data_IF_632147322870
#
_entry.id   IF_632147322870
#
_cell.length_a   1.000
_cell.length_b   1.000
_cell.length_c   1.000
_cell.angle_alpha   90.00
_cell.angle_beta   90.00
_cell.angle_gamma   90.00
#
_symmetry.space_group_name_H-M   'P 1'
#
loop_
_entity.id
_entity.type
_entity.pdbx_description
1 polymer ?
#
# COMPACT_ATOMS: atom_id res chain seq x y z
N UNK A 1 80.89 -5.62 16.00
CA UNK A 1 79.53 -5.92 15.67
C UNK A 1 78.83 -7.08 15.06
N UNK A 2 78.47 -7.85 15.51
CA UNK A 2 78.07 -9.19 14.65
C UNK A 2 76.86 -8.83 13.53
N UNK A 3 76.72 -8.45 12.81
CA UNK A 3 76.06 -7.66 11.71
C UNK A 3 74.87 -8.66 11.24
N UNK A 4 76.26 -10.02 10.62
CA UNK A 4 75.37 -11.26 10.50
C UNK A 4 74.41 -12.01 11.17
N UNK A 5 74.66 -12.00 12.50
CA UNK A 5 73.51 -12.53 13.84
C UNK A 5 72.37 -11.60 14.18
N UNK A 6 72.81 -10.52 13.91
CA UNK A 6 71.04 -9.70 13.33
C UNK A 6 70.54 -9.79 12.61
N UNK A 7 70.87 -9.83 11.10
CA UNK A 7 70.16 -10.67 10.27
C UNK A 7 69.96 -11.81 10.59
N UNK A 8 70.46 -12.86 10.89
CA UNK A 8 70.06 -14.34 11.03
C UNK A 8 68.62 -14.04 12.16
N UNK A 9 68.63 -13.29 12.99
CA UNK A 9 67.60 -12.91 14.04
C UNK A 9 66.78 -12.59 13.38
N UNK A 10 66.41 -11.45 12.36
CA UNK A 10 65.57 -10.96 11.84
C UNK A 10 64.65 -11.79 10.96
N UNK A 11 65.33 -12.39 9.67
CA UNK A 11 65.25 -13.48 8.67
C UNK A 11 64.61 -14.57 8.92
N UNK A 12 65.85 -15.34 9.67
CA UNK A 12 65.49 -16.87 10.05
C UNK A 12 64.93 -16.87 11.28
N UNK A 13 65.08 -16.39 12.20
CA UNK A 13 64.48 -16.60 13.74
C UNK A 13 63.04 -15.41 14.11
N UNK A 14 62.54 -14.66 12.72
CA UNK A 14 61.73 -13.79 12.29
C UNK A 14 61.17 -13.52 14.35
N UNK A 15 62.44 -13.07 14.99
CA UNK A 15 62.27 -12.02 15.96
C UNK A 15 62.24 -10.59 15.73
N UNK A 16 60.87 -9.85 16.16
CA UNK A 16 60.75 -8.48 15.94
C UNK A 16 62.23 -7.90 16.05
N UNK A 17 62.21 -6.35 15.67
CA UNK A 17 63.56 -5.42 15.44
C UNK A 17 63.75 -4.94 17.34
N UNK A 18 62.27 -4.75 17.64
CA UNK A 18 62.56 -4.75 19.54
C UNK A 18 63.13 -5.49 20.01
N UNK A 19 63.01 -6.90 19.92
CA UNK A 19 63.84 -7.63 20.86
C UNK A 19 65.15 -7.71 20.56
N UNK A 20 65.73 -7.70 19.47
CA UNK A 20 66.87 -7.40 18.76
C UNK A 20 67.71 -6.14 19.53
N UNK A 21 66.60 -5.40 18.85
CA UNK A 21 67.17 -3.88 19.42
C UNK A 21 67.79 -4.03 21.13
N UNK A 22 66.74 -4.77 22.29
CA UNK A 22 66.82 -4.83 23.24
C UNK A 22 68.12 -5.98 24.10
N UNK A 23 68.10 -6.78 23.16
CA UNK A 23 69.48 -8.07 23.52
C UNK A 23 70.46 -7.54 22.75
N UNK A 24 70.41 -6.57 22.17
CA UNK A 24 72.12 -5.75 21.88
C UNK A 24 72.59 -4.25 22.25
N UNK A 25 71.13 -3.97 23.19
CA UNK A 25 71.33 -2.56 23.80
C UNK A 25 71.60 -1.74 22.83
N UNK A 26 70.84 -1.39 21.76
CA UNK A 26 71.07 -0.87 20.72
C UNK A 26 69.84 -0.16 20.42
N UNK A 27 69.43 1.49 19.41
CA UNK A 27 68.34 1.81 19.16
C UNK A 27 67.82 1.13 18.17
N UNK A 28 66.36 0.97 17.87
CA UNK A 28 65.71 0.61 16.70
C UNK A 28 66.24 0.74 15.43
N UNK A 29 66.41 1.89 15.44
CA UNK A 29 66.69 3.07 14.07
C UNK A 29 68.65 2.04 13.38
N UNK A 30 69.29 1.77 13.97
CA UNK A 30 70.51 1.35 13.89
C UNK A 30 70.19 0.30 13.55
N UNK A 31 69.50 -0.99 14.05
CA UNK A 31 68.91 -2.20 13.69
C UNK A 31 68.41 -2.07 12.52
N UNK A 32 67.57 -1.12 12.26
CA UNK A 32 66.84 -1.16 10.73
C UNK A 32 68.07 -0.96 9.67
N UNK A 33 68.82 0.04 10.14
CA UNK A 33 70.10 0.53 9.05
C UNK A 33 70.99 -0.73 8.74
N UNK A 34 71.04 -1.99 9.78
CA UNK A 34 71.86 -2.94 9.29
C UNK A 34 70.94 -4.02 8.31
N UNK A 35 69.71 -4.16 8.91
CA UNK A 35 68.68 -5.37 8.21
C UNK A 35 68.92 -4.47 7.40
N UNK A 36 68.03 -3.46 6.87
CA UNK A 36 68.03 -2.73 5.65
C UNK A 36 69.40 -2.82 4.65
N UNK A 37 70.48 -2.88 4.85
CA UNK A 37 71.29 -3.01 4.39
C UNK A 37 71.46 -4.18 3.46
N UNK A 38 70.43 -5.40 4.10
CA UNK A 38 70.79 -6.69 3.30
C UNK A 38 69.44 -6.62 2.08
N UNK A 39 69.82 -7.69 1.21
CA UNK A 39 69.11 -7.69 -0.13
C UNK A 39 67.55 -8.81 -0.05
N UNK A 40 67.89 -8.99 0.93
CA UNK A 40 65.97 -10.14 1.53
C UNK A 40 65.68 -9.04 1.92
N UNK A 41 66.24 -7.93 2.51
CA UNK A 41 65.02 -6.88 3.06
C UNK A 41 64.08 -5.80 1.56
N UNK A 42 64.69 -5.92 0.43
CA UNK A 42 64.01 -5.55 -0.51
C UNK A 42 63.09 -6.40 -1.09
N UNK A 43 63.59 -7.72 -1.12
CA UNK A 43 62.59 -8.88 -1.32
C UNK A 43 61.65 -9.00 -0.87
N UNK A 44 61.62 -9.32 0.17
CA UNK A 44 60.62 -9.54 1.30
C UNK A 44 59.99 -8.55 1.31
N UNK A 45 59.77 -7.21 1.30
CA UNK A 45 59.08 -6.25 1.09
C UNK A 45 58.31 -6.03 -0.34
N UNK A 46 58.88 -6.57 -1.27
CA UNK A 46 58.49 -6.58 -2.48
C UNK A 46 57.39 -7.70 -2.83
N UNK A 47 57.73 -9.02 -1.91
CA UNK A 47 57.14 -10.29 -1.78
C UNK A 47 55.62 -9.64 -1.00
N UNK A 48 55.39 -8.78 0.54
CA UNK A 48 54.52 -8.26 1.08
C UNK A 48 53.76 -7.31 -0.01
N UNK A 49 54.43 -6.21 -0.78
CA UNK A 49 53.51 -5.32 -1.31
C UNK A 49 53.15 -6.43 -2.53
N UNK A 50 53.41 -7.22 -3.92
CA UNK A 50 52.60 -8.19 -4.31
C UNK A 50 51.75 -8.83 -3.89
N UNK A 51 51.92 -9.42 -3.02
CA UNK A 51 51.03 -10.45 -2.18
C UNK A 51 49.56 -9.51 -1.79
N UNK A 52 49.82 -8.17 -1.48
CA UNK A 52 48.47 -6.82 -1.12
C UNK A 52 48.46 -6.81 -2.45
N UNK A 53 48.73 -6.89 -3.40
CA UNK A 53 48.03 -5.94 -4.66
C UNK A 53 47.29 -7.26 -5.07
N UNK A 54 47.89 -8.60 -4.94
CA UNK A 54 47.12 -9.98 -5.35
C UNK A 54 45.65 -9.73 -4.81
N UNK A 55 45.89 -9.92 -3.74
CA UNK A 55 44.36 -9.59 -2.75
C UNK A 55 43.87 -8.43 -2.59
N UNK A 56 44.28 -7.36 -3.11
CA UNK A 56 43.49 -5.78 -3.58
C UNK A 56 42.58 -6.24 -4.71
N UNK A 57 43.56 -7.60 -6.00
CA UNK A 57 42.78 -7.79 -7.22
C UNK A 57 41.52 -8.57 -6.82
N UNK A 58 41.93 -9.49 -6.36
CA UNK A 58 40.71 -10.61 -6.31
C UNK A 58 39.53 -9.68 -5.63
N UNK A 59 39.61 -9.50 -4.44
CA UNK A 59 38.69 -8.44 -4.15
C UNK A 59 37.88 -7.65 -5.05
N UNK A 60 38.65 -6.75 -6.00
CA UNK A 60 37.97 -6.32 -7.00
C UNK A 60 37.28 -7.01 -8.23
N UNK A 61 37.57 -8.09 -8.47
CA UNK A 61 36.83 -9.02 -9.61
C UNK A 61 35.86 -9.49 -8.94
N UNK A 62 36.00 -9.61 -7.41
CA UNK A 62 34.48 -10.63 -6.57
C UNK A 62 33.20 -9.62 -6.78
N UNK A 63 33.91 -8.27 -6.28
CA UNK A 63 33.09 -6.84 -6.75
C UNK A 63 32.27 -6.77 -7.99
N UNK A 64 33.08 -7.25 -9.10
CA UNK A 64 32.45 -6.70 -10.46
C UNK A 64 31.78 -8.17 -10.71
N UNK A 65 31.90 -9.29 -9.93
CA UNK A 65 30.95 -10.38 -10.37
C UNK A 65 29.94 -10.53 -9.81
N UNK A 66 29.51 -9.98 -8.44
CA UNK A 66 28.53 -9.65 -7.34
C UNK A 66 27.55 -8.81 -8.36
N UNK A 67 28.28 -7.50 -8.93
CA UNK A 67 27.17 -6.71 -9.26
C UNK A 67 26.87 -6.87 -10.57
N UNK A 68 27.84 -7.40 -11.98
CA UNK A 68 27.39 -7.50 -13.34
C UNK A 68 26.62 -9.01 -13.53
N UNK A 69 27.17 -9.94 -12.71
CA UNK A 69 26.27 -11.13 -13.14
C UNK A 69 25.52 -11.51 -11.82
N UNK A 70 25.38 -11.58 -11.03
CA UNK A 70 24.03 -11.38 -9.65
C UNK A 70 23.67 -10.34 -9.73
N UNK A 71 24.11 -9.18 -10.08
CA UNK A 71 22.89 -7.98 -9.98
C UNK A 71 22.59 -7.59 -8.82
N UNK A 72 23.23 -7.91 -7.30
CA UNK A 72 23.02 -7.43 -6.47
C UNK A 72 23.31 -6.09 -5.92
N UNK A 73 22.79 -5.28 -5.33
CA UNK A 73 22.90 -4.17 -4.64
C UNK A 73 24.07 -3.66 -4.34
N UNK A 74 25.02 -2.40 -4.68
CA UNK A 74 25.63 -1.81 -3.86
C UNK A 74 26.09 -1.55 -2.41
N UNK A 75 24.94 -2.08 -1.64
CA UNK A 75 24.87 -1.96 -0.20
C UNK A 75 24.82 -3.33 0.49
N UNK A 76 24.47 -4.42 -0.64
CA UNK A 76 24.38 -6.16 -0.13
C UNK A 76 26.28 -6.23 -0.42
N UNK A 77 26.19 -5.67 -1.64
CA UNK A 77 27.70 -6.47 -1.97
C UNK A 77 29.21 -5.45 -0.50
N UNK A 78 28.20 -4.50 -0.25
CA UNK A 78 29.30 -4.03 0.83
C UNK A 78 29.33 -4.75 2.10
N UNK A 79 28.10 -5.19 2.52
CA UNK A 79 27.84 -6.02 3.84
C UNK A 79 28.36 -7.38 3.27
N UNK A 80 28.24 -7.98 2.35
CA UNK A 80 28.95 -9.15 2.01
C UNK A 80 30.60 -9.25 1.96
N UNK A 81 30.88 -8.20 1.51
CA UNK A 81 32.88 -8.20 1.97
C UNK A 81 33.03 -7.53 2.68
N UNK A 82 32.48 -6.82 3.57
CA UNK A 82 32.69 -6.22 4.67
C UNK A 82 33.83 -4.62 4.47
N UNK A 83 33.44 -4.24 2.88
CA UNK A 83 33.90 -2.93 2.40
C UNK A 83 33.13 -1.81 2.22
N UNK A 84 33.93 -0.79 2.38
CA UNK A 84 32.66 0.63 2.48
C UNK A 84 32.25 0.57 0.79
N UNK A 85 30.93 1.36 0.84
CA UNK A 85 29.92 1.66 0.23
C UNK A 85 30.44 2.46 -1.06
N UNK A 86 31.56 3.16 -0.74
CA UNK A 86 32.65 4.62 -1.22
C UNK A 86 33.62 3.39 -2.47
N UNK A 87 34.14 2.49 -2.08
CA UNK A 87 34.92 1.81 -2.37
C UNK A 87 34.66 0.74 -3.79
N UNK A 88 33.14 0.14 -2.97
CA UNK A 88 32.38 -0.77 -3.86
C UNK A 88 32.21 0.48 -5.22
N UNK A 89 31.45 1.33 -5.15
CA UNK A 89 31.03 2.66 -6.15
C UNK A 89 32.41 2.71 -6.82
N UNK A 90 33.56 2.88 -6.49
CA UNK A 90 34.57 3.20 -7.38
C UNK A 90 34.47 2.07 -8.23
N UNK A 91 35.13 0.93 -7.89
CA UNK A 91 35.40 -0.28 -8.53
C UNK A 91 34.47 -0.58 -9.63
N UNK A 92 33.07 -0.42 -9.38
CA UNK A 92 31.80 -0.79 -10.30
C UNK A 92 31.99 0.36 -11.39
N UNK A 93 31.98 1.48 -11.12
CA UNK A 93 32.08 2.58 -12.06
C UNK A 93 33.56 2.53 -12.83
N UNK A 94 34.87 2.25 -12.57
CA UNK A 94 35.96 2.01 -13.11
C UNK A 94 35.67 0.67 -14.48
N UNK A 95 34.75 0.08 -14.32
CA UNK A 95 34.39 -0.89 -15.65
C UNK A 95 33.56 -0.15 -16.61
N UNK A 96 34.04 -0.81 -17.92
CA UNK A 96 33.27 -0.25 -19.02
C UNK A 96 31.98 -0.53 -18.74
N UNK A 97 31.34 -1.66 -18.09
CA UNK A 97 30.12 -2.48 -18.86
C UNK A 97 29.42 -1.59 -17.32
N UNK A 98 29.57 -0.43 -17.02
CA UNK A 98 28.83 0.01 -15.43
C UNK A 98 27.58 1.07 -16.25
N UNK A 99 28.01 1.39 -17.40
CA UNK A 99 26.71 2.18 -17.76
C UNK A 99 25.57 1.63 -18.35
N UNK A 100 26.33 0.75 -19.18
CA UNK A 100 24.78 -0.01 -19.80
C UNK A 100 24.19 -1.00 -18.43
N UNK A 101 24.80 -1.46 -17.02
CA UNK A 101 24.11 -1.98 -16.75
C UNK A 101 22.85 -1.26 -15.61
N UNK A 102 23.60 -0.10 -15.23
CA UNK A 102 23.05 1.50 -14.56
C UNK A 102 21.80 1.86 -15.39
N UNK A 103 22.01 1.80 -16.98
CA UNK A 103 20.83 1.96 -18.08
C UNK A 103 20.09 1.07 -17.52
N UNK A 104 20.19 -0.04 -17.73
CA UNK A 104 19.33 -2.06 -17.47
C UNK A 104 18.97 -0.94 -16.34
N UNK A 105 18.96 -1.49 -15.22
CA UNK A 105 18.70 -1.04 -13.98
C UNK A 105 17.80 -0.07 -13.98
N UNK A 106 17.70 0.96 -14.54
CA UNK A 106 17.12 2.50 -14.16
C UNK A 106 15.80 2.57 -15.41
N UNK A 107 15.75 1.08 -16.30
CA UNK A 107 14.91 0.65 -17.02
C UNK A 107 13.79 0.00 -16.24
N UNK A 108 14.45 -0.70 -15.96
CA UNK A 108 13.76 -1.91 -14.44
C UNK A 108 13.38 -1.36 -13.46
N UNK A 109 13.68 -0.13 -13.01
CA UNK A 109 13.21 0.28 -11.77
C UNK A 109 12.01 1.25 -12.44
N UNK A 110 11.61 1.96 -13.42
CA UNK A 110 10.68 2.32 -13.93
C UNK A 110 9.83 1.52 -13.96
N UNK A 111 9.88 0.18 -14.65
CA UNK A 111 8.55 -0.63 -15.16
C UNK A 111 8.07 -0.90 -13.77
N UNK A 112 9.28 -1.30 -12.70
CA UNK A 112 8.55 -1.84 -10.97
C UNK A 112 7.70 -0.57 -10.25
N UNK A 113 7.98 0.66 -10.94
CA UNK A 113 7.87 1.82 -10.01
C UNK A 113 5.80 1.85 -11.17
N UNK A 114 5.81 1.92 -12.69
CA UNK A 114 4.42 1.84 -12.97
C UNK A 114 3.97 0.89 -12.75
N UNK A 115 4.24 -0.14 -12.26
CA UNK A 115 3.45 -0.98 -12.40
C UNK A 115 2.61 -0.91 -10.41
N UNK A 116 3.95 -0.31 -9.45
CA UNK A 116 3.68 -0.12 -7.92
C UNK A 116 2.37 1.15 -8.00
N UNK A 117 2.49 1.93 -8.70
CA UNK A 117 2.09 2.62 -8.87
C UNK A 117 0.34 2.24 -9.53
N UNK A 118 0.19 1.81 -10.67
CA UNK A 118 -1.16 0.88 -11.19
C UNK A 118 -1.79 0.11 -9.71
N UNK A 119 -0.85 -0.62 -9.14
CA UNK A 119 -1.78 -0.96 -7.88
C UNK A 119 -2.51 -0.25 -7.29
N UNK A 120 -1.70 0.65 -6.66
CA UNK A 120 -1.90 1.64 -5.52
C UNK A 120 -3.56 2.39 -5.96
N UNK A 121 -3.38 3.00 -7.40
CA UNK A 121 -4.47 3.53 -7.93
C UNK A 121 -5.80 2.61 -8.04
N UNK A 122 -5.87 1.37 -8.73
CA UNK A 122 -6.53 0.58 -8.52
C UNK A 122 -6.96 0.11 -7.37
N UNK A 123 -6.40 -0.27 -6.25
CA UNK A 123 -6.74 -0.17 -4.84
C UNK A 123 -7.68 0.70 -4.23
N UNK A 124 -6.91 2.13 -4.59
CA UNK A 124 -8.11 3.56 -4.51
C UNK A 124 -9.26 3.43 -5.18
N UNK A 125 -9.43 3.37 -6.24
CA UNK A 125 -10.53 3.08 -6.95
C UNK A 125 -11.37 2.40 -6.71
N UNK A 126 -11.02 0.85 -6.42
CA UNK A 126 -11.61 -0.30 -5.21
C UNK A 126 -12.26 0.15 -4.42
N UNK A 127 -11.57 0.49 -3.37
CA UNK A 127 -11.84 1.21 -2.05
C UNK A 127 -13.35 2.90 -2.15
N UNK A 128 -12.82 3.66 -3.37
CA UNK A 128 -13.80 4.28 -3.78
C UNK A 128 -15.31 3.42 -3.93
N UNK A 129 -15.18 2.60 -4.65
CA UNK A 129 -16.59 2.27 -5.54
C UNK A 129 -17.00 1.48 -3.86
N UNK A 130 -16.56 0.52 -3.33
CA UNK A 130 -17.01 0.10 -2.13
C UNK A 130 -17.36 0.88 -1.12
N UNK A 131 -16.94 2.14 -1.03
CA UNK A 131 -17.51 3.05 0.20
C UNK A 131 -18.63 3.76 -0.82
N UNK A 132 -18.77 4.00 -2.33
CA UNK A 132 -19.77 4.73 -2.62
C UNK A 132 -20.98 3.54 -2.74
N UNK A 133 -20.94 2.59 -3.01
CA UNK A 133 -21.85 0.88 -2.90
C UNK A 133 -22.79 1.58 -1.13
N UNK A 134 -21.30 1.17 -0.43
CA UNK A 134 -22.13 1.53 0.81
C UNK A 134 -22.94 2.62 1.13
N UNK A 135 -22.21 3.86 0.97
CA UNK A 135 -22.93 5.04 0.59
C UNK A 135 -24.50 5.10 0.00
N UNK A 136 -24.61 4.46 -0.98
CA UNK A 136 -25.73 4.31 -2.02
C UNK A 136 -27.02 2.97 -1.45
N UNK A 137 -26.43 2.29 -0.84
CA UNK A 137 -27.32 1.45 -0.23
C UNK A 137 -27.68 1.52 1.50
N UNK A 138 -26.76 2.56 1.75
CA UNK A 138 -27.54 2.99 3.14
C UNK A 138 -28.82 3.97 2.94
N UNK A 139 -28.22 4.74 1.90
CA UNK A 139 -29.01 6.07 1.40
C UNK A 139 -30.44 5.50 0.82
N UNK A 140 -30.44 4.12 0.42
CA UNK A 140 -31.31 3.40 -0.08
C UNK A 140 -32.19 2.93 1.11
N UNK A 141 -32.01 2.21 2.01
CA UNK A 141 -32.35 1.91 3.09
C UNK A 141 -33.05 2.81 3.82
N UNK A 142 -32.70 3.97 3.73
CA UNK A 142 -32.69 5.44 4.87
C UNK A 142 -34.48 5.74 4.16
N UNK A 143 -34.25 5.43 3.06
CA UNK A 143 -35.35 6.26 2.26
C UNK A 143 -36.50 5.17 2.08
N UNK A 144 -35.89 3.50 1.96
CA UNK A 144 -36.85 2.65 2.05
C UNK A 144 -37.84 2.53 3.35
N UNK A 145 -37.07 3.20 4.65
CA UNK A 145 -37.58 2.90 6.51
C UNK A 145 -38.26 4.68 6.31
N UNK A 146 -37.85 5.42 5.82
CA UNK A 146 -38.72 6.82 5.55
C UNK A 146 -40.21 6.18 5.00
N UNK A 147 -40.27 5.60 3.98
CA UNK A 147 -41.17 5.53 3.21
C UNK A 147 -42.00 4.23 3.76
N UNK A 148 -41.39 3.41 4.16
CA UNK A 148 -42.47 2.37 5.34
C UNK A 148 -42.83 3.31 5.96
N UNK A 149 -42.55 3.87 6.91
CA UNK A 149 -43.19 4.80 7.83
C UNK A 149 -44.25 5.41 7.92
N UNK A 150 -43.97 6.41 6.68
CA UNK A 150 -45.14 7.58 5.95
C UNK A 150 -46.23 6.32 5.71
N UNK A 151 -46.14 5.37 4.57
CA UNK A 151 -47.12 4.89 4.11
C UNK A 151 -47.80 3.77 5.34
N UNK A 152 -46.82 3.16 6.15
CA UNK A 152 -47.53 2.39 7.22
C UNK A 152 -48.81 3.15 8.00
N UNK A 153 -49.60 3.14 8.25
CA UNK A 153 -50.77 3.55 9.39
C UNK A 153 -51.22 2.81 10.36
N UNK A 154 -50.48 3.53 12.02
CA UNK A 154 -50.59 3.01 13.02
C UNK A 154 -52.29 2.36 13.44
N UNK A 155 -53.38 2.74 12.82
CA UNK A 155 -54.45 3.17 12.87
C UNK A 155 -55.40 2.40 11.86
N UNK A 156 -56.38 1.33 12.19
CA UNK A 156 -57.31 0.79 11.40
C UNK A 156 -58.04 2.12 10.20
N UNK A 157 -57.79 2.16 9.09
CA UNK A 157 -59.05 3.48 8.58
C UNK A 157 -60.56 2.71 8.81
N UNK A 158 -60.76 4.44 8.94
CA UNK A 158 -62.24 4.20 9.50
C UNK A 158 -63.23 3.91 8.65
N UNK A 159 -64.39 3.05 8.89
CA UNK A 159 -65.37 2.81 7.40
C UNK A 159 -65.61 4.51 6.76
N UNK A 160 -65.58 5.61 7.27
CA UNK A 160 -65.96 6.55 7.06
C UNK A 160 -64.86 7.05 5.93
N UNK A 161 -63.28 7.07 6.44
CA UNK A 161 -62.24 7.05 5.89
C UNK A 161 -62.09 6.21 4.25
N UNK A 162 -62.78 5.31 4.47
CA UNK A 162 -62.82 4.40 3.29
C UNK A 162 -63.64 4.92 1.98
N UNK A 163 -65.03 5.31 2.61
CA UNK A 163 -66.11 6.07 1.99
C UNK A 163 -65.55 7.16 1.08
N UNK A 164 -65.09 8.24 2.27
CA UNK A 164 -64.66 9.70 1.70
C UNK A 164 -63.26 9.02 -0.01
N UNK A 165 -62.45 7.76 0.60
CA UNK A 165 -61.39 8.45 -0.25
C UNK A 165 -62.14 7.35 -1.91
N UNK A 166 -62.81 6.89 -1.60
CA UNK A 166 -63.87 6.31 -2.89
C UNK A 166 -65.26 6.66 -3.22
N UNK A 167 -65.58 8.34 -3.23
CA UNK A 167 -66.95 9.14 -2.61
C UNK A 167 -67.26 8.80 -4.07
N UNK A 168 -66.57 9.24 -4.96
CA UNK A 168 -67.10 9.21 -6.61
C UNK A 168 -67.91 7.69 -7.17
N UNK A 169 -67.45 6.57 -6.14
CA UNK A 169 -68.16 5.13 -6.62
C UNK A 169 -69.45 5.15 -5.66
N UNK A 170 -70.36 6.00 -4.78
CA UNK A 170 -71.26 6.40 -3.85
C UNK A 170 -72.35 7.58 -4.97
N UNK A 171 -73.77 7.24 -4.53
CA UNK A 171 -74.60 8.26 -4.64
C UNK A 171 -75.24 8.48 -3.75
N UNK A 172 -75.89 9.82 -3.89
CA UNK A 172 -76.41 9.95 -2.55
C UNK A 172 -78.27 9.86 -3.15
N UNK A 173 -78.72 9.16 -1.56
CA UNK A 173 -80.44 9.04 -1.73
C UNK A 173 -80.72 9.86 -0.89
N UNK A 174 -81.17 11.12 -1.42
CA UNK A 174 -81.78 12.26 -0.71
C UNK A 174 -83.36 11.98 0.49
N UNK A 175 -83.50 10.69 0.17
CA UNK A 175 -84.77 10.25 0.49
C UNK A 175 -84.77 9.59 2.14
N UNK A 176 -83.64 8.79 1.99
CA UNK A 176 -83.11 7.76 3.17
C UNK A 176 -81.82 8.56 3.82
N UNK A 177 -81.22 9.76 3.35
CA UNK A 177 -80.47 10.53 3.42
C UNK A 177 -79.08 9.72 3.90
N UNK A 178 -78.58 8.57 3.26
CA UNK A 178 -77.63 7.94 2.83
C UNK A 178 -76.85 7.95 1.68
N UNK A 179 -75.54 7.80 1.74
CA UNK A 179 -74.66 7.55 0.39
C UNK A 179 -75.00 5.81 -0.19
N UNK A 180 -75.34 5.37 -1.20
CA UNK A 180 -75.34 4.25 -1.56
C UNK A 180 -74.58 4.39 -2.88
N UNK A 181 -73.77 2.68 -2.58
CA UNK A 181 -72.91 2.38 -3.76
C UNK A 181 -73.43 2.37 -5.24
N UNK A 182 -72.54 2.64 -6.09
CA UNK A 182 -73.21 2.71 -7.25
C UNK A 182 -72.58 1.68 -7.98
N UNK A 183 -73.94 0.58 -8.63
CA UNK A 183 -73.39 -0.53 -8.80
C UNK A 183 -72.93 -0.34 -10.14
N UNK A 184 -73.05 0.33 -10.98
CA UNK A 184 -73.01 1.04 -12.37
C UNK A 184 -71.03 1.25 -12.47
N UNK A 185 -70.37 1.57 -11.56
CA UNK A 185 -69.06 2.00 -11.18
C UNK A 185 -68.30 0.11 -11.39
N UNK A 186 -69.21 -0.83 -11.60
CA UNK A 186 -68.67 -1.99 -11.13
C UNK A 186 -68.99 -2.59 -10.06
N UNK A 187 -68.50 -4.47 -9.71
CA UNK A 187 -68.69 -4.76 -8.44
C UNK A 187 -68.29 -4.65 -7.31
N UNK A 188 -68.54 -4.37 -6.36
CA UNK A 188 -68.69 -3.72 -5.05
C UNK A 188 -67.51 -4.15 -4.37
N UNK A 189 -66.25 -3.96 -3.99
CA UNK A 189 -65.14 -4.71 -3.12
C UNK A 189 -66.02 -4.89 -1.94
N UNK A 190 -65.51 -6.36 -1.79
CA UNK A 190 -66.39 -7.03 -0.11
C UNK A 190 -65.93 -5.81 1.38
N UNK A 191 -64.80 -5.02 1.14
CA UNK A 191 -64.28 -3.92 2.25
C UNK A 191 -65.23 -2.68 1.98
N UNK A 192 -65.72 -2.53 0.79
CA UNK A 192 -66.99 -0.77 0.44
C UNK A 192 -67.38 -1.21 1.41
N UNK A 193 -68.42 -0.41 2.43
CA UNK A 193 -69.80 -1.03 2.61
C UNK A 193 -70.91 -0.40 1.92
N UNK A 194 -72.09 -1.31 1.46
CA UNK A 194 -73.08 -1.03 0.68
C UNK A 194 -73.71 0.19 0.85
N UNK A 195 -73.67 0.93 1.99
CA UNK A 195 -74.28 2.25 2.22
C UNK A 195 -73.91 2.47 3.71
N UNK A 196 -73.81 4.05 3.89
CA UNK A 196 -73.35 4.49 5.22
C UNK A 196 -74.37 5.80 5.57
N UNK A 197 -75.03 5.96 6.22
CA UNK A 197 -75.59 6.86 6.78
C UNK A 197 -74.84 8.54 6.76
N UNK A 198 -75.00 9.56 6.20
CA UNK A 198 -74.06 10.96 6.01
C UNK A 198 -74.08 11.75 6.95
N UNK A 199 -74.93 11.76 8.22
CA UNK A 199 -74.58 11.92 9.76
C UNK A 199 -73.61 11.20 10.71
N UNK A 200 -72.61 10.17 9.95
CA UNK A 200 -71.81 9.04 10.56
C UNK A 200 -70.38 9.68 9.54
N UNK A 201 -70.58 10.51 9.01
CA UNK A 201 -69.35 11.07 7.99
C UNK A 201 -69.25 12.65 8.85
N UNK A 202 -68.51 12.56 9.31
CA UNK A 202 -68.09 14.03 10.38
C UNK A 202 -67.51 14.92 9.16
N UNK A 203 -67.47 14.50 7.99
CA UNK A 203 -65.85 14.98 7.20
C UNK A 203 -66.83 15.30 5.39
N UNK A 204 -67.95 14.89 5.43
CA UNK A 204 -68.84 15.44 4.13
C UNK A 204 -69.33 16.38 4.33
N UNK A 205 -68.54 17.74 3.59
CA UNK A 205 -69.25 19.06 3.35
C UNK A 205 -71.47 18.79 2.71
N UNK A 206 -72.31 18.77 3.68
CA UNK A 206 -73.76 18.53 3.10
C UNK A 206 -73.79 19.26 2.04
N UNK A 207 -72.92 20.64 1.81
CA UNK A 207 -73.69 21.79 0.82
C UNK A 207 -73.03 21.28 -0.74
N UNK A 208 -72.52 20.27 -0.96
CA UNK A 208 -72.04 20.06 -1.99
C UNK A 208 -72.74 19.22 -3.29
N UNK A 209 -74.18 18.57 -3.05
CA UNK A 209 -74.70 17.75 -3.31
C UNK A 209 -76.25 18.45 -3.35
N UNK A 210 -76.73 19.38 -2.98
CA UNK A 210 -77.92 20.02 -3.24
C UNK A 210 -77.61 20.74 -4.49
N UNK A 211 -76.65 21.55 -4.84
CA UNK A 211 -76.27 21.72 -6.13
C UNK A 211 -75.95 21.18 -7.39
N UNK A 212 -75.81 19.96 -7.01
CA UNK A 212 -75.72 19.01 -8.75
C UNK A 212 -77.20 18.51 -9.13
N UNK A 213 -78.00 19.16 -8.35
CA UNK A 213 -79.37 18.87 -9.09
C UNK A 213 -79.69 20.14 -9.78
N UNK A 214 -79.39 20.45 -11.06
CA UNK A 214 -80.58 20.90 -12.26
C UNK A 214 -81.16 20.09 -12.52
#
# INVERSE_FOLDING_TARGET
MNKQEIINMYFNKNIPVQDIANKFSKSRAAIYKIVKADIRYEETKNFREQKKNELVKENQNLVKKLFFDEHKKVCEIARDLNISNTLVTKIIKSDNRYENEKSRRKLESKKKNVEATKEIVNKKRQRMRSSYDSSIVSGMMLLQKQNAISMSTTRKISTTGIVTANLNHYVYDSKRQKLVFDNSCGDRPIDLPKSIKIHTCDYIPFKAYEESKV
#
